data_IF_318666939338
#
_entry.id   IF_318666939338
#
_cell.length_a   1.000
_cell.length_b   1.000
_cell.length_c   1.000
_cell.angle_alpha   90.00
_cell.angle_beta   90.00
_cell.angle_gamma   90.00
#
_symmetry.space_group_name_H-M   'P 1'
#
loop_
_entity.id
_entity.type
_entity.pdbx_description
1 polymer ?
#
# COMPACT_ATOMS: atom_id res chain seq x y z
N UNK A 1 -12.38 -14.32 13.31
CA UNK A 1 -13.15 -13.94 11.85
C UNK A 1 -12.43 -12.17 11.49
N UNK A 2 -12.60 -11.65 12.83
CA UNK A 2 -12.20 -10.01 12.26
C UNK A 2 -10.71 -9.52 11.77
N UNK A 3 -9.92 -10.78 11.55
CA UNK A 3 -8.72 -10.07 10.94
C UNK A 3 -8.56 -10.55 9.24
N UNK A 4 -9.48 -11.19 9.09
CA UNK A 4 -9.69 -11.68 7.96
C UNK A 4 -11.18 -11.10 7.10
N UNK A 5 -11.72 -10.77 8.14
CA UNK A 5 -13.21 -10.02 7.66
C UNK A 5 -12.80 -8.35 7.45
N UNK A 6 -12.12 -8.01 7.91
CA UNK A 6 -12.08 -6.26 7.72
C UNK A 6 -9.99 -6.39 6.92
N UNK A 7 -9.76 -6.92 6.53
CA UNK A 7 -8.38 -7.21 5.51
C UNK A 7 -6.91 -7.04 6.57
N UNK A 8 -7.10 -7.08 7.64
CA UNK A 8 -6.30 -6.82 8.80
C UNK A 8 -5.33 -7.20 9.03
N UNK A 9 -5.43 -8.54 8.47
CA UNK A 9 -3.96 -9.77 8.10
C UNK A 9 -3.46 -9.18 7.40
N UNK A 10 -3.43 -8.20 6.16
CA UNK A 10 -2.82 -7.93 5.05
C UNK A 10 -1.59 -7.27 5.81
N UNK A 11 -1.51 -6.39 6.81
CA UNK A 11 -0.96 -5.35 7.68
C UNK A 11 0.24 -6.42 8.65
N UNK A 12 -0.35 -7.04 8.72
CA UNK A 12 1.01 -8.23 9.04
C UNK A 12 1.74 -9.02 8.20
N UNK A 13 1.18 -9.51 7.82
CA UNK A 13 1.88 -10.72 6.79
C UNK A 13 2.38 -9.96 5.58
N UNK A 14 2.67 -8.46 5.64
CA UNK A 14 3.12 -7.65 4.36
C UNK A 14 4.30 -6.73 4.65
N UNK A 15 3.92 -6.64 6.09
CA UNK A 15 5.09 -5.57 6.79
C UNK A 15 5.22 -3.89 6.10
N UNK A 16 3.89 -3.79 5.32
CA UNK A 16 3.62 -2.39 4.49
C UNK A 16 2.41 -2.08 5.29
N UNK A 17 2.43 -0.98 5.90
CA UNK A 17 1.10 -0.06 6.26
C UNK A 17 0.64 -0.52 7.69
N UNK A 18 0.44 0.25 8.39
CA UNK A 18 0.30 0.29 9.85
C UNK A 18 -0.36 -0.16 10.56
N UNK A 19 -0.87 -1.05 11.26
CA UNK A 19 -2.25 -1.31 12.39
C UNK A 19 -2.88 0.55 12.73
N UNK A 20 -1.32 1.33 13.27
CA UNK A 20 -1.54 2.34 13.45
C UNK A 20 -2.70 3.01 12.83
N UNK A 21 -2.60 2.58 11.55
CA UNK A 21 -3.31 3.89 10.43
C UNK A 21 -5.22 3.44 10.54
N UNK A 22 -5.30 1.87 10.66
CA UNK A 22 -6.56 1.44 11.50
C UNK A 22 -6.63 2.05 12.76
N UNK A 23 -6.26 1.78 13.78
CA UNK A 23 -6.45 2.17 14.89
C UNK A 23 -6.47 3.84 14.76
N UNK A 24 -6.27 4.77 14.18
CA UNK A 24 -6.14 5.91 14.13
C UNK A 24 -7.52 6.39 13.36
N UNK A 25 -7.66 5.77 12.51
CA UNK A 25 -8.96 5.90 12.09
C UNK A 25 -10.40 4.91 12.54
N UNK A 26 -10.20 3.97 13.50
CA UNK A 26 -10.73 4.08 14.31
C UNK A 26 -11.40 4.91 15.72
N UNK A 27 -10.16 5.00 16.11
CA UNK A 27 -10.15 6.68 17.43
C UNK A 27 -10.38 7.75 16.70
N UNK A 28 -11.01 7.90 15.15
CA UNK A 28 -11.61 9.20 14.82
C UNK A 28 -13.03 8.86 14.67
N UNK A 29 -13.84 7.61 14.42
CA UNK A 29 -15.14 7.26 14.12
C UNK A 29 -15.43 7.15 15.61
N UNK A 30 -14.67 6.51 16.59
CA UNK A 30 -15.22 6.39 18.08
C UNK A 30 -15.47 8.13 18.71
N UNK A 31 -14.05 8.69 18.28
CA UNK A 31 -13.61 10.10 19.39
C UNK A 31 -15.02 10.74 18.34
N UNK A 32 -15.34 10.85 16.95
CA UNK A 32 -16.66 11.41 16.42
C UNK A 32 -17.86 11.41 16.86
N UNK A 33 -18.14 9.57 17.16
CA UNK A 33 -19.32 9.21 17.78
C UNK A 33 -19.53 9.70 19.29
N UNK A 34 -18.63 9.77 20.16
CA UNK A 34 -18.56 10.74 21.59
C UNK A 34 -18.79 12.10 20.95
N UNK A 35 -18.45 12.89 20.45
CA UNK A 35 -18.99 13.94 19.94
C UNK A 35 -20.14 14.15 20.00
N UNK A 36 -21.05 13.35 18.87
CA UNK A 36 -21.97 13.50 19.11
C UNK A 36 -23.12 13.37 19.78
N UNK A 37 -22.53 11.72 20.84
CA UNK A 37 -23.37 11.97 21.58
C UNK A 37 -23.43 12.77 23.02
N UNK A 38 -22.11 13.75 22.81
CA UNK A 38 -21.84 14.42 24.19
C UNK A 38 -21.71 15.73 23.62
N UNK A 39 -21.58 16.39 22.27
CA UNK A 39 -21.01 17.42 22.06
C UNK A 39 -19.79 17.56 22.80
N UNK A 40 -18.76 16.90 23.21
CA UNK A 40 -17.13 17.43 23.04
C UNK A 40 -16.44 16.63 22.62
N UNK A 41 -15.82 17.62 21.86
CA UNK A 41 -14.20 17.24 21.46
C UNK A 41 -13.26 16.09 22.22
N UNK A 42 -13.70 15.08 22.21
CA UNK A 42 -12.25 14.66 23.22
C UNK A 42 -10.49 14.31 22.25
N UNK A 43 -9.82 13.69 23.25
CA UNK A 43 -8.33 13.68 22.64
C UNK A 43 -8.47 12.45 21.71
N UNK A 44 -9.19 11.82 21.74
CA UNK A 44 -9.20 10.48 20.63
C UNK A 44 -9.39 10.88 19.48
N UNK A 45 -10.68 12.07 19.42
CA UNK A 45 -10.85 12.54 17.86
C UNK A 45 -10.02 13.13 17.51
N UNK A 46 -9.07 14.40 18.36
CA UNK A 46 -8.40 14.91 17.81
C UNK A 46 -7.39 14.45 16.91
N UNK A 47 -6.32 13.67 18.27
CA UNK A 47 -5.55 12.57 17.78
C UNK A 47 -5.88 11.54 16.56
N UNK A 48 -7.30 11.11 16.52
CA UNK A 48 -7.37 10.21 15.53
C UNK A 48 -7.16 10.95 14.12
N UNK A 49 -7.65 12.02 14.40
CA UNK A 49 -7.86 13.06 12.85
C UNK A 49 -6.39 13.07 12.19
N UNK A 50 -5.46 13.47 13.46
CA UNK A 50 -4.13 13.77 13.26
C UNK A 50 -2.99 12.44 12.05
N UNK A 51 -3.67 11.44 12.95
CA UNK A 51 -2.26 10.15 12.88
C UNK A 51 -3.11 9.62 12.14
N UNK A 52 -4.20 9.70 11.61
CA UNK A 52 -4.87 8.90 10.42
C UNK A 52 -3.93 9.75 9.21
N UNK A 53 -4.44 10.87 8.98
CA UNK A 53 -3.46 11.86 7.80
C UNK A 53 -2.24 11.47 7.53
N UNK A 54 -1.65 11.52 9.26
CA UNK A 54 0.01 11.10 9.22
C UNK A 54 0.85 10.15 8.79
N UNK A 55 -0.06 9.12 8.78
CA UNK A 55 -0.18 7.73 8.77
C UNK A 55 -0.52 7.44 7.30
N UNK A 56 -1.19 7.93 6.99
CA UNK A 56 -1.49 7.59 5.47
C UNK A 56 -2.61 8.93 4.60
N UNK A 57 -2.63 9.68 3.68
CA UNK A 57 -3.23 9.91 3.12
C UNK A 57 -4.43 9.86 2.72
N UNK A 58 -5.41 8.41 2.82
CA UNK A 58 -6.41 8.46 2.55
C UNK A 58 -7.18 8.73 4.07
N UNK A 59 -6.87 8.87 5.14
CA UNK A 59 -6.82 9.27 6.23
C UNK A 59 -7.39 10.80 6.70
N UNK A 60 -7.08 11.49 5.41
CA UNK A 60 -7.76 13.09 5.26
C UNK A 60 -9.23 12.84 4.97
N UNK A 61 -9.99 12.11 4.14
CA UNK A 61 -11.05 12.01 3.57
C UNK A 61 -11.81 11.87 5.03
N UNK A 62 -11.52 10.76 6.11
CA UNK A 62 -12.25 10.37 7.59
C UNK A 62 -11.61 11.85 8.49
N UNK A 63 -10.41 12.63 8.32
CA UNK A 63 -10.20 13.80 8.93
C UNK A 63 -11.38 15.02 8.81
N UNK A 64 -11.56 14.75 7.70
CA UNK A 64 -12.69 16.10 6.67
C UNK A 64 -14.31 15.52 7.01
N UNK A 65 -14.06 14.53 6.56
CA UNK A 65 -15.76 14.18 7.30
C UNK A 65 -15.75 14.75 8.31
N UNK A 66 -15.34 14.26 9.51
CA UNK A 66 -15.35 14.11 11.03
C UNK A 66 -15.26 16.15 11.66
N UNK A 67 -14.70 16.78 10.72
CA UNK A 67 -14.75 18.33 10.43
C UNK A 67 -15.93 18.90 9.81
N UNK A 68 -16.70 18.47 8.76
CA UNK A 68 -17.51 18.56 8.72
C UNK A 68 -18.69 18.48 9.54
N UNK A 69 -18.86 17.18 9.89
CA UNK A 69 -19.54 17.05 10.92
C UNK A 69 -19.66 18.07 12.22
N UNK A 70 -19.17 18.30 12.48
CA UNK A 70 -18.55 19.31 13.78
C UNK A 70 -19.26 20.74 13.28
N UNK A 71 -18.61 20.87 12.08
CA UNK A 71 -19.35 22.20 11.77
C UNK A 71 -20.73 22.24 11.22
N UNK A 72 -21.39 21.07 10.99
CA UNK A 72 -22.23 20.94 10.67
C UNK A 72 -23.41 20.47 11.81
N UNK A 73 -22.75 20.31 13.01
CA UNK A 73 -23.46 20.43 14.10
C UNK A 73 -23.88 22.00 14.87
N UNK A 74 -23.26 22.44 14.17
CA UNK A 74 -22.87 24.37 15.08
C UNK A 74 -21.88 24.83 15.66
N UNK A 75 -20.36 23.83 15.64
CA UNK A 75 -19.13 23.96 15.90
C UNK A 75 -18.25 24.31 15.05
N UNK A 76 -18.44 25.21 14.28
CA UNK A 76 -18.06 25.56 12.85
C UNK A 76 -16.10 26.23 13.40
N UNK A 77 -15.98 26.90 14.05
CA UNK A 77 -14.36 26.89 14.53
C UNK A 77 -13.79 25.67 14.85
N UNK A 78 -14.02 25.14 15.75
CA UNK A 78 -13.90 23.97 16.47
C UNK A 78 -14.11 22.65 14.87
N UNK A 79 -14.75 23.10 14.05
CA UNK A 79 -14.52 22.07 12.80
C UNK A 79 -13.39 22.40 11.81
N UNK A 80 -13.60 23.61 11.80
CA UNK A 80 -12.37 23.80 11.10
C UNK A 80 -11.38 23.71 11.27
N UNK A 81 -11.05 23.89 12.88
CA UNK A 81 -9.50 23.39 13.53
C UNK A 81 -9.81 21.95 13.38
N UNK A 82 -10.27 20.90 13.39
CA UNK A 82 -10.57 19.83 13.02
C UNK A 82 -9.93 19.35 11.91
N UNK A 83 -10.53 20.40 10.85
CA UNK A 83 -10.03 20.24 9.39
C UNK A 83 -8.56 20.55 9.41
N UNK A 84 -8.64 21.83 9.52
CA UNK A 84 -6.79 21.82 9.66
C UNK A 84 -5.72 21.44 10.36
N UNK A 85 -6.27 20.65 11.26
CA UNK A 85 -5.15 19.76 11.83
C UNK A 85 -5.11 17.80 11.39
N UNK A 86 -6.37 17.86 10.24
CA UNK A 86 -6.65 16.45 9.09
C UNK A 86 -5.62 16.84 8.02
N UNK A 87 -5.65 18.20 7.51
CA UNK A 87 -4.60 18.61 6.37
C UNK A 87 -2.94 18.65 7.21
N UNK A 88 -2.94 19.02 8.03
CA UNK A 88 -1.56 19.15 8.41
C UNK A 88 -0.39 18.62 8.50
N UNK A 89 -0.63 17.15 8.82
CA UNK A 89 0.52 16.31 8.49
C UNK A 89 0.80 16.44 6.78
N UNK A 90 -0.07 16.17 5.96
CA UNK A 90 -0.28 16.03 4.75
C UNK A 90 1.54 17.38 4.19
N UNK A 91 0.67 18.50 4.87
CA UNK A 91 1.73 19.79 4.28
C UNK A 91 2.56 20.04 4.86
N UNK A 92 3.23 19.44 6.24
CA UNK A 92 4.70 19.12 6.87
C UNK A 92 5.15 17.80 6.04
N UNK A 93 4.69 17.19 5.93
CA UNK A 93 5.43 16.25 5.19
C UNK A 93 5.65 16.38 3.79
N UNK A 94 5.17 17.53 3.03
CA UNK A 94 5.13 18.08 1.40
C UNK A 94 6.52 19.17 2.15
N UNK A 95 6.46 20.03 2.83
CA UNK A 95 7.51 20.76 3.48
C UNK A 95 8.82 20.19 3.81
N UNK A 96 8.50 19.06 4.19
CA UNK A 96 10.02 18.34 4.72
C UNK A 96 10.48 17.40 3.46
N UNK A 97 9.84 17.15 2.47
CA UNK A 97 10.26 16.59 1.24
C UNK A 97 11.03 17.83 0.64
N UNK A 98 10.50 19.19 0.65
CA UNK A 98 11.08 20.21 -0.11
C UNK A 98 12.19 20.52 0.18
N UNK A 99 12.37 20.61 1.58
CA UNK A 99 13.47 20.81 2.66
C UNK A 99 14.70 20.03 2.47
N UNK A 100 14.51 18.63 2.18
CA UNK A 100 15.28 17.55 1.62
C UNK A 100 15.43 17.86 0.17
N UNK A 101 15.48 19.33 -0.60
CA UNK A 101 15.17 19.32 -2.23
C UNK A 101 14.67 17.84 -3.14
N UNK A 102 14.06 17.61 -2.65
CA UNK A 102 13.14 16.57 -3.15
C UNK A 102 11.57 17.01 -3.99
N UNK A 103 11.16 16.60 -4.72
CA UNK A 103 9.66 17.10 -5.37
C UNK A 103 8.67 16.81 -4.25
N UNK A 104 7.85 17.76 -4.44
CA UNK A 104 6.56 17.71 -3.13
C UNK A 104 6.03 17.08 -3.19
N UNK A 105 5.83 15.93 -4.23
CA UNK A 105 4.94 14.46 -3.94
C UNK A 105 6.31 13.41 -4.43
N UNK A 106 6.13 12.55 -3.16
CA UNK A 106 6.82 11.36 -2.92
C UNK A 106 6.71 10.88 -4.55
N UNK A 107 7.52 10.34 -4.94
CA UNK A 107 7.85 9.51 -6.19
C UNK A 107 6.90 8.20 -6.34
N UNK A 108 6.33 7.69 -5.18
CA UNK A 108 5.22 6.62 -5.01
C UNK A 108 3.88 7.43 -5.68
N UNK A 109 3.54 9.10 -5.20
CA UNK A 109 2.30 9.12 -5.59
C UNK A 109 2.51 9.80 -6.95
N UNK A 110 3.86 10.26 -7.80
CA UNK A 110 3.83 10.75 -8.81
C UNK A 110 3.23 9.48 -9.86
N UNK A 111 4.17 8.52 -9.84
CA UNK A 111 4.06 7.30 -10.32
C UNK A 111 2.56 6.92 -10.86
N UNK A 112 1.99 6.87 -9.71
CA UNK A 112 0.35 6.17 -9.62
C UNK A 112 -0.43 7.56 -10.16
N UNK A 113 -0.16 8.65 -10.17
CA UNK A 113 -0.68 9.65 -10.75
C UNK A 113 -1.13 9.55 -12.64
N UNK A 114 0.36 8.93 -12.95
CA UNK A 114 0.57 8.96 -14.52
C UNK A 114 -0.89 7.67 -14.54
N UNK A 115 -0.38 6.48 -13.82
CA UNK A 115 -0.66 4.82 -13.85
C UNK A 115 -2.83 5.47 -14.13
N UNK A 116 -2.80 6.04 -13.39
CA UNK A 116 -4.12 5.89 -13.29
C UNK A 116 -5.05 6.54 -14.61
N UNK A 117 -4.29 6.17 -15.74
CA UNK A 117 -4.99 6.92 -17.23
C UNK A 117 -6.49 7.68 -17.12
N UNK A 118 -6.62 8.07 -18.57
CA UNK A 118 -7.63 8.70 -18.62
C UNK A 118 -9.04 8.33 -17.88
N UNK A 119 -9.20 7.38 -16.70
CA UNK A 119 -10.28 6.74 -16.42
C UNK A 119 -10.57 7.75 -15.43
N UNK A 120 -11.73 8.62 -15.89
CA UNK A 120 -12.18 9.37 -14.64
C UNK A 120 -12.58 8.87 -13.94
N UNK A 121 -13.25 9.79 -12.78
CA UNK A 121 -14.10 9.38 -11.44
C UNK A 121 -14.96 8.33 -11.61
N UNK A 122 -15.93 8.14 -12.96
CA UNK A 122 -16.94 6.95 -13.16
C UNK A 122 -16.16 5.68 -13.16
N UNK A 123 -14.86 5.97 -14.30
CA UNK A 123 -14.71 4.87 -14.96
C UNK A 123 -13.64 4.23 -13.43
N UNK A 124 -12.94 5.09 -12.47
CA UNK A 124 -12.32 4.31 -11.72
C UNK A 124 -13.17 3.89 -10.31
N UNK A 125 -14.46 4.26 -10.45
CA UNK A 125 -15.92 3.61 -9.37
C UNK A 125 -15.70 2.40 -10.15
N UNK A 126 -16.07 2.13 -11.63
CA UNK A 126 -16.46 0.92 -12.25
C UNK A 126 -15.51 0.11 -12.14
N UNK A 127 -14.24 0.10 -11.88
CA UNK A 127 -13.08 -0.23 -11.94
C UNK A 127 -12.98 -1.13 -10.57
N UNK A 128 -13.24 -0.08 -9.38
CA UNK A 128 -12.93 -0.37 -7.73
C UNK A 128 -14.66 -1.64 -7.76
N UNK A 129 -15.48 -1.56 -7.85
CA UNK A 129 -16.91 -2.22 -7.88
C UNK A 129 -16.96 -3.44 -8.67
N UNK A 130 -16.05 -3.57 -9.75
CA UNK A 130 -15.38 -4.75 -10.72
C UNK A 130 -14.75 -5.92 -9.57
N UNK A 131 -14.01 -5.62 -8.68
CA UNK A 131 -13.30 -6.35 -7.75
C UNK A 131 -14.43 -6.44 -6.49
N UNK A 132 -14.15 -8.22 -5.90
CA UNK A 132 -14.86 -8.43 -4.75
C UNK A 132 -14.47 -7.33 -3.57
N UNK A 133 -13.36 -6.94 -3.40
CA UNK A 133 -13.10 -6.27 -2.32
C UNK A 133 -14.28 -4.66 -2.31
N UNK A 134 -14.30 -4.26 -3.40
CA UNK A 134 -15.13 -3.02 -3.81
C UNK A 134 -16.75 -3.52 -3.92
N UNK A 135 -16.92 -4.37 -4.25
CA UNK A 135 -18.68 -4.72 -3.77
C UNK A 135 -18.53 -4.94 -2.47
N UNK A 136 -17.71 -5.58 -1.75
CA UNK A 136 -17.89 -5.67 -0.36
C UNK A 136 -18.43 -4.47 0.38
N UNK A 137 -17.14 -3.25 0.11
CA UNK A 137 -17.24 -1.92 0.77
C UNK A 137 -18.17 -1.15 0.06
N UNK A 138 -19.23 -1.19 -1.11
CA UNK A 138 -20.20 -0.59 -1.76
C UNK A 138 -21.12 -0.93 -0.92
N UNK A 139 -21.64 -2.67 -0.64
CA UNK A 139 -22.92 -2.58 0.22
C UNK A 139 -22.90 -2.45 1.52
N UNK A 140 -21.62 -2.55 2.39
CA UNK A 140 -21.39 -1.80 3.61
C UNK A 140 -21.48 -0.06 3.53
N UNK A 141 -21.18 0.22 2.38
CA UNK A 141 -21.42 2.20 2.59
C UNK A 141 -23.06 2.29 2.09
N UNK A 142 -23.65 1.35 1.67
CA UNK A 142 -25.38 1.60 1.19
C UNK A 142 -25.76 1.59 2.32
N UNK A 143 -25.68 0.19 3.02
CA UNK A 143 -26.38 -0.20 4.29
C UNK A 143 -26.15 0.86 5.09
N UNK A 144 -24.99 1.06 5.44
CA UNK A 144 -24.46 2.42 6.75
C UNK A 144 -25.09 3.68 5.86
N UNK A 145 -25.45 4.14 4.89
CA UNK A 145 -25.96 5.26 4.30
C UNK A 145 -27.43 5.27 4.45
N UNK A 146 -28.21 4.12 4.09
CA UNK A 146 -29.74 3.92 4.53
C UNK A 146 -29.85 3.99 5.85
N UNK A 147 -29.28 3.27 6.52
CA UNK A 147 -29.54 3.53 8.23
C UNK A 147 -29.27 4.96 8.59
N UNK A 148 -28.18 5.48 8.23
CA UNK A 148 -28.00 6.82 8.69
C UNK A 148 -28.95 7.90 8.40
N UNK A 149 -29.43 7.57 7.27
CA UNK A 149 -30.72 8.59 5.79
C UNK A 149 -32.04 8.45 7.20
N UNK A 150 -32.34 7.14 7.83
CA UNK A 150 -33.54 6.72 8.31
C UNK A 150 -33.15 6.98 9.48
N UNK A 151 -32.04 7.16 10.12
CA UNK A 151 -31.85 8.43 12.14
C UNK A 151 -31.37 9.49 11.81
N UNK A 152 -31.20 10.05 10.74
CA UNK A 152 -31.08 11.25 10.53
C UNK A 152 -32.47 12.04 10.71
N UNK A 153 -33.41 11.88 10.65
CA UNK A 153 -34.65 12.74 10.81
C UNK A 153 -34.90 12.26 12.49
N UNK A 154 -34.77 11.39 13.23
CA UNK A 154 -35.21 11.11 14.59
C UNK A 154 -33.84 11.94 15.46
N UNK A 155 -32.41 11.92 15.26
CA UNK A 155 -31.04 12.46 15.65
C UNK A 155 -29.89 13.09 14.35
N UNK A 156 -30.28 14.21 14.09
CA UNK A 156 -29.57 14.78 12.93
C UNK A 156 -28.30 14.40 13.32
N UNK A 157 -27.69 14.76 14.60
CA UNK A 157 -25.85 14.46 14.78
C UNK A 157 -25.85 13.04 14.69
N UNK A 158 -26.46 12.02 15.23
CA UNK A 158 -26.25 10.61 14.83
C UNK A 158 -26.60 10.69 13.06
N UNK A 159 -27.53 11.06 12.60
CA UNK A 159 -27.53 11.12 11.02
C UNK A 159 -26.41 11.43 10.28
N UNK A 160 -25.87 12.78 10.46
CA UNK A 160 -24.52 12.96 10.24
C UNK A 160 -23.44 12.48 10.39
N UNK A 161 -23.30 11.27 11.55
CA UNK A 161 -21.98 10.72 11.80
C UNK A 161 -22.36 9.75 10.58
N UNK A 162 -23.08 8.62 10.64
CA UNK A 162 -23.47 8.35 9.59
C UNK A 162 -23.23 8.06 8.10
N UNK A 163 -23.49 8.96 8.31
CA UNK A 163 -23.71 9.79 6.54
C UNK A 163 -21.82 10.12 6.19
N UNK A 164 -21.66 10.82 7.08
CA UNK A 164 -20.08 11.30 6.55
C UNK A 164 -18.95 9.95 6.78
N UNK A 165 -19.34 8.71 7.45
CA UNK A 165 -18.51 7.54 7.62
C UNK A 165 -18.39 7.16 6.22
N UNK A 166 -20.53 6.88 5.54
CA UNK A 166 -20.67 6.35 4.18
C UNK A 166 -20.05 6.81 3.25
N UNK A 167 -19.64 8.11 3.41
CA UNK A 167 -18.96 9.03 2.50
C UNK A 167 -17.64 9.12 2.33
N UNK A 168 -17.19 8.18 3.34
CA UNK A 168 -15.11 7.88 3.29
C UNK A 168 -15.56 6.59 2.14
N UNK A 169 -16.24 5.78 2.43
CA UNK A 169 -16.23 4.48 2.00
C UNK A 169 -16.88 4.47 0.26
N UNK A 170 -17.83 5.55 -0.11
CA UNK A 170 -18.17 5.73 -1.27
C UNK A 170 -16.96 6.80 -1.81
N UNK A 171 -16.34 7.69 -0.88
CA UNK A 171 -14.83 8.33 -1.78
C UNK A 171 -13.75 7.57 -2.03
N UNK A 172 -14.17 6.53 -1.23
CA UNK A 172 -12.11 5.42 -1.65
C UNK A 172 -12.92 4.47 -2.86
N UNK A 173 -14.11 4.04 -2.27
CA UNK A 173 -14.44 3.65 -4.23
C UNK A 173 -14.29 4.59 -5.50
N UNK A 174 -14.06 5.80 -5.37
CA UNK A 174 -14.16 6.79 -6.41
C UNK A 174 -12.92 7.53 -7.23
N UNK A 175 -12.50 7.36 -5.95
CA UNK A 175 -10.51 7.98 -5.64
C UNK A 175 -9.88 6.85 -5.18
N UNK A 176 -10.18 6.19 -4.25
CA UNK A 176 -8.86 5.14 -4.09
C UNK A 176 -9.17 4.12 -4.68
N UNK A 177 -7.88 3.05 -4.39
CA UNK A 177 -7.28 1.92 -5.27
C UNK A 177 -7.87 0.60 -4.41
N UNK A 178 -8.93 -0.33 -5.16
CA UNK A 178 -9.15 -1.83 -4.37
C UNK A 178 -8.30 -2.51 -5.10
N UNK A 179 -8.20 -3.99 -3.96
CA UNK A 179 -6.97 -5.32 -4.83
C UNK A 179 -6.00 -5.32 -4.87
N UNK A 180 -5.15 -4.33 -4.53
CA UNK A 180 -3.59 -4.11 -4.75
C UNK A 180 -3.62 -4.58 -2.92
N UNK A 181 -3.28 -5.47 -2.85
CA UNK A 181 -3.18 -6.07 -1.44
C UNK A 181 -4.25 -6.24 -0.52
N UNK A 182 -5.34 -5.81 -1.10
CA UNK A 182 -6.81 -5.65 -0.53
C UNK A 182 -6.57 -4.92 0.97
N UNK A 183 -5.28 -3.89 0.91
CA UNK A 183 -4.68 -3.08 1.86
C UNK A 183 -5.29 -1.66 1.97
N UNK A 184 -5.59 -0.89 0.83
CA UNK A 184 -6.19 0.32 0.67
C UNK A 184 -7.19 0.84 1.28
N UNK A 185 -8.52 -0.46 1.25
CA UNK A 185 -10.03 -0.31 1.88
C UNK A 185 -10.29 -0.79 2.96
N UNK A 186 -8.96 -1.02 3.83
CA UNK A 186 -8.74 -1.83 5.00
C UNK A 186 -9.23 -1.04 6.19
N UNK A 187 -8.93 0.57 6.62
CA UNK A 187 -9.34 1.60 6.81
C UNK A 187 -11.04 1.69 6.86
N UNK A 188 -11.54 2.08 5.81
CA UNK A 188 -12.75 2.33 5.15
C UNK A 188 -13.62 0.89 5.66
N UNK A 189 -13.32 0.02 5.36
CA UNK A 189 -14.14 -1.20 6.03
C UNK A 189 -14.36 -1.10 7.38
N UNK A 190 -13.27 -0.94 8.12
CA UNK A 190 -13.22 -1.07 9.58
C UNK A 190 -14.03 0.12 10.10
N UNK A 191 -13.63 0.93 9.58
CA UNK A 191 -14.92 2.78 10.04
C UNK A 191 -16.27 2.32 9.52
N UNK A 192 -16.58 1.52 8.28
CA UNK A 192 -17.99 1.46 8.20
C UNK A 192 -18.53 0.13 9.04
N UNK A 193 -17.72 -0.47 9.47
CA UNK A 193 -18.35 -2.07 10.18
C UNK A 193 -18.63 -1.18 11.74
N UNK A 194 -17.66 -0.44 12.21
CA UNK A 194 -17.61 0.33 13.36
C UNK A 194 -18.63 1.10 13.08
N UNK A 195 -19.11 2.19 12.29
CA UNK A 195 -20.29 2.98 12.62
C UNK A 195 -21.33 2.07 12.08
N UNK A 196 -21.23 1.32 11.92
CA UNK A 196 -22.53 0.26 11.45
C UNK A 196 -23.14 -0.22 13.00
N UNK A 197 -21.76 -0.78 13.99
CA UNK A 197 -22.30 -1.26 15.18
C UNK A 197 -22.80 -0.04 15.87
N UNK A 198 -22.56 0.94 15.93
CA UNK A 198 -22.68 2.30 17.25
C UNK A 198 -24.12 2.65 16.51
N UNK A 199 -24.42 2.98 14.91
CA UNK A 199 -25.67 3.19 14.34
C UNK A 199 -26.91 2.29 15.69
N UNK A 200 -26.48 1.10 15.09
CA UNK A 200 -27.39 -0.03 15.63
C UNK A 200 -27.74 0.19 17.01
N UNK A 201 -27.20 1.05 17.94
CA UNK A 201 -27.33 1.17 19.59
C UNK A 201 -26.04 0.49 20.23
N UNK A 202 -26.39 1.03 21.46
CA UNK A 202 -24.88 0.40 22.65
C UNK A 202 -24.88 -0.63 22.95
N UNK A 203 -26.27 -1.24 23.09
CA UNK A 203 -26.96 -2.57 23.50
C UNK A 203 -26.69 -3.75 22.76
N UNK A 204 -26.35 -4.96 22.90
CA UNK A 204 -26.24 -5.92 22.26
C UNK A 204 -27.69 -6.34 21.34
N UNK A 205 -28.41 -5.59 20.79
CA UNK A 205 -29.56 -6.13 20.60
C UNK A 205 -29.17 -7.56 19.47
N UNK A 206 -30.15 -8.16 19.25
CA UNK A 206 -29.98 -9.60 18.29
C UNK A 206 -29.67 -8.59 16.89
N UNK A 207 -30.38 -7.88 16.38
CA UNK A 207 -30.62 -6.88 15.39
C UNK A 207 -28.85 -6.49 14.95
N UNK A 208 -28.45 -6.07 15.86
CA UNK A 208 -26.79 -5.42 16.30
C UNK A 208 -25.55 -6.40 15.82
N UNK A 209 -26.45 -7.66 16.52
CA UNK A 209 -24.99 -8.50 16.50
C UNK A 209 -25.46 -9.44 15.14
N UNK A 210 -26.04 -9.74 14.36
CA UNK A 210 -27.21 -10.55 13.21
C UNK A 210 -26.58 -9.38 12.33
N UNK A 211 -26.57 -7.79 12.44
CA UNK A 211 -26.14 -6.86 11.23
C UNK A 211 -24.27 -6.93 11.26
N UNK A 212 -23.93 -6.79 12.76
CA UNK A 212 -22.60 -7.09 12.77
C UNK A 212 -21.83 -8.60 12.04
N UNK A 213 -22.44 -8.88 12.70
CA UNK A 213 -22.48 -10.64 12.11
C UNK A 213 -21.93 -10.87 10.64
N UNK A 214 -23.14 -10.40 9.97
CA UNK A 214 -23.38 -10.58 8.13
C UNK A 214 -22.45 -9.78 7.88
N UNK A 215 -21.64 -8.50 8.43
CA UNK A 215 -20.60 -7.72 7.77
C UNK A 215 -19.55 -8.87 7.91
N UNK A 216 -19.25 -8.79 9.16
CA UNK A 216 -17.83 -9.60 9.01
C UNK A 216 -17.73 -10.85 8.52
N UNK A 217 -19.06 -11.54 8.47
CA UNK A 217 -19.01 -12.89 7.32
C UNK A 217 -18.77 -12.30 5.85
N UNK A 218 -19.37 -11.51 5.42
CA UNK A 218 -18.96 -10.79 3.97
C UNK A 218 -18.02 -10.36 3.95
N UNK A 219 -17.39 -9.94 4.58
CA UNK A 219 -15.94 -9.47 4.58
C UNK A 219 -14.78 -11.41 4.85
N UNK A 220 -15.19 -12.19 5.55
CA UNK A 220 -14.26 -13.13 5.87
C UNK A 220 -14.46 -13.95 3.87
N UNK A 221 -15.69 -13.58 3.50
CA UNK A 221 -15.88 -14.21 2.68
C UNK A 221 -15.28 -14.23 1.31
N UNK A 222 -14.91 -12.22 1.48
CA UNK A 222 -14.10 -11.57 0.60
C UNK A 222 -12.74 -11.91 0.53
N UNK A 223 -12.19 -11.56 1.50
CA UNK A 223 -10.77 -11.88 1.72
C UNK A 223 -10.02 -13.26 2.30
N UNK A 224 -10.67 -13.73 3.14
CA UNK A 224 -10.03 -14.88 3.42
C UNK A 224 -9.69 -15.73 2.59
N UNK A 225 -10.05 -16.08 1.07
CA UNK A 225 -9.59 -16.79 -0.21
C UNK A 225 -8.06 -16.43 0.00
N UNK A 226 -7.81 -15.02 -0.61
CA UNK A 226 -6.80 -14.56 -1.15
C UNK A 226 -5.97 -14.73 0.15
N UNK A 227 -6.50 -14.78 1.45
CA UNK A 227 -5.58 -14.37 2.52
C UNK A 227 -4.96 -15.62 2.77
N UNK A 228 -5.46 -16.94 2.29
CA UNK A 228 -4.98 -18.14 2.74
C UNK A 228 -4.44 -18.72 1.83
N UNK A 229 -4.64 -18.31 0.60
CA UNK A 229 -4.02 -19.23 -0.76
C UNK A 229 -2.60 -18.50 -1.58
N UNK A 230 -2.72 -16.94 -0.80
CA UNK A 230 -1.52 -16.30 -1.59
C UNK A 230 -0.59 -15.42 -0.01
N UNK A 231 -1.29 -14.91 0.94
CA UNK A 231 -0.52 -14.18 1.55
C UNK A 231 0.34 -15.41 2.77
N UNK A 232 -0.30 -16.37 3.39
CA UNK A 232 0.25 -17.34 4.03
C UNK A 232 1.66 -17.49 3.14
N UNK A 233 1.81 -17.06 2.11
CA UNK A 233 2.82 -17.86 1.55
C UNK A 233 3.82 -16.79 2.01
N UNK A 234 3.76 -15.45 1.60
CA UNK A 234 4.26 -14.33 1.08
C UNK A 234 5.67 -14.51 2.30
N UNK A 235 5.73 -14.11 3.76
CA UNK A 235 7.05 -14.23 4.46
C UNK A 235 8.05 -15.01 4.02
N UNK A 236 7.18 -16.67 3.60
CA UNK A 236 8.63 -17.61 3.17
C UNK A 236 8.97 -17.11 1.76
N UNK A 237 7.93 -16.36 0.54
CA UNK A 237 8.08 -16.02 -0.75
C UNK A 237 9.58 -14.74 -0.43
N UNK A 238 9.53 -13.59 0.38
CA UNK A 238 10.30 -12.51 0.85
C UNK A 238 11.65 -13.20 1.67
N UNK A 239 11.48 -14.26 2.44
CA UNK A 239 12.49 -14.81 2.78
C UNK A 239 13.44 -15.93 1.63
N UNK A 240 12.86 -16.20 0.61
CA UNK A 240 13.14 -17.11 -0.27
C UNK A 240 13.84 -16.35 -1.49
N UNK A 241 13.67 -14.89 -1.64
CA UNK A 241 13.31 -14.31 -2.86
C UNK A 241 14.79 -13.05 -2.09
N UNK A 242 13.76 -12.03 -2.01
CA UNK A 242 14.11 -10.46 -1.42
C UNK A 242 15.62 -11.00 -0.50
N UNK A 243 15.15 -11.48 0.73
CA UNK A 243 16.23 -11.86 1.53
C UNK A 243 17.42 -12.57 1.32
N UNK A 244 17.41 -13.36 0.00
CA UNK A 244 18.27 -13.77 -0.96
C UNK A 244 19.17 -12.78 -1.92
N UNK A 245 18.53 -11.65 -2.73
CA UNK A 245 19.17 -10.82 -3.02
C UNK A 245 19.98 -9.33 -2.10
N UNK A 246 19.02 -9.69 -1.20
CA UNK A 246 19.87 -8.89 0.18
C UNK A 246 21.29 -9.44 0.64
N UNK A 247 20.58 -10.45 0.81
CA UNK A 247 22.49 -11.47 0.90
C UNK A 247 23.47 -11.47 -0.01
N UNK A 248 22.78 -11.41 -1.46
CA UNK A 248 24.14 -11.48 -1.88
C UNK A 248 24.58 -10.21 -2.51
N UNK A 249 23.73 -8.76 -2.62
CA UNK A 249 24.58 -7.86 -2.57
C UNK A 249 25.02 -7.57 -1.58
N UNK A 250 24.92 -7.73 -0.17
CA UNK A 250 25.24 -7.11 1.36
C UNK A 250 26.91 -8.27 1.68
N UNK A 251 26.71 -9.59 1.37
CA UNK A 251 27.53 -10.26 1.93
C UNK A 251 28.94 -10.79 0.76
N UNK A 252 28.33 -10.64 -1.00
CA UNK A 252 29.24 -11.21 -1.35
C UNK A 252 29.62 -10.49 -2.77
N UNK A 253 28.52 -9.28 -2.80
CA UNK A 253 28.83 -8.51 -4.02
C UNK A 253 29.67 -7.20 -3.43
N UNK A 254 29.59 -6.81 -2.26
CA UNK A 254 30.39 -5.62 -1.70
C UNK A 254 30.34 -4.44 -2.63
N UNK A 255 29.67 -4.39 -3.32
CA UNK A 255 29.40 -3.37 -4.28
C UNK A 255 27.87 -2.52 -4.71
N UNK A 256 27.61 -1.80 -5.49
CA UNK A 256 26.83 -1.10 -5.52
C UNK A 256 25.89 -2.11 -6.66
N UNK A 257 24.48 -2.12 -6.23
CA UNK A 257 23.98 -2.74 -6.75
C UNK A 257 22.38 -2.35 -7.68
N UNK A 258 21.91 -2.77 -8.82
CA UNK A 258 20.81 -1.91 -9.16
C UNK A 258 19.76 -2.86 -9.30
N UNK A 259 18.26 -2.31 -8.66
CA UNK A 259 17.05 -3.75 -8.96
C UNK A 259 16.18 -2.79 -8.95
N UNK A 260 14.73 -3.56 -9.34
CA UNK A 260 13.47 -2.99 -9.64
C UNK A 260 12.34 -3.21 -8.31
N UNK A 261 12.60 -3.66 -7.56
CA UNK A 261 11.97 -4.04 -6.33
C UNK A 261 12.93 -3.72 -5.54
N UNK A 262 13.01 -2.66 -4.49
CA UNK A 262 14.53 -2.16 -3.94
C UNK A 262 14.34 -2.70 -2.17
N UNK A 263 13.15 -2.82 -1.51
CA UNK A 263 12.46 -3.27 -0.18
C UNK A 263 13.88 -3.57 0.57
N UNK A 264 13.93 -4.63 0.35
CA UNK A 264 14.83 -5.90 1.61
C UNK A 264 16.35 -5.36 1.15
N UNK A 265 16.34 -4.97 0.26
CA UNK A 265 17.75 -4.94 -1.04
C UNK A 265 18.48 -3.42 -0.21
N UNK A 266 18.03 -2.74 -0.28
CA UNK A 266 17.94 -1.21 0.16
C UNK A 266 17.98 -0.90 1.46
N UNK A 267 17.66 -2.20 2.33
CA UNK A 267 17.57 -1.90 3.52
C UNK A 267 18.94 -2.36 4.08
N UNK A 268 19.16 -3.77 3.70
CA UNK A 268 20.31 -4.35 4.41
C UNK A 268 21.54 -4.25 3.97
N UNK A 269 21.81 -4.02 2.69
CA UNK A 269 22.99 -3.38 1.89
C UNK A 269 22.96 -1.73 2.37
N UNK A 270 24.80 -1.83 2.84
CA UNK A 270 25.52 -0.82 3.06
C UNK A 270 25.87 -0.35 1.96
N UNK A 271 26.04 -1.11 0.95
CA UNK A 271 26.15 0.03 -0.44
C UNK A 271 25.38 0.87 -1.04
N UNK A 272 25.24 1.36 -1.98
CA UNK A 272 24.19 2.30 -3.30
C UNK A 272 23.26 1.24 -3.34
N UNK A 273 22.16 1.23 -3.36
CA UNK A 273 21.19 0.98 -3.99
C UNK A 273 20.52 1.46 -5.34
N UNK A 274 20.74 1.30 -6.48
CA UNK A 274 19.54 1.83 -7.45
C UNK A 274 18.44 0.77 -7.63
N UNK A 275 17.26 2.35 -7.68
CA UNK A 275 15.78 1.65 -7.97
C UNK A 275 15.33 2.04 -9.23
N UNK A 276 15.81 0.66 -10.68
CA UNK A 276 15.23 1.36 -11.34
C UNK A 276 13.70 1.30 -11.42
N UNK A 277 13.00 1.19 -10.45
CA UNK A 277 11.21 1.19 -10.80
C UNK A 277 11.29 2.58 -10.43
N UNK A 278 12.13 3.55 -9.60
CA UNK A 278 12.33 4.63 -9.18
C UNK A 278 11.15 5.48 -8.30
N UNK A 279 10.87 4.38 -7.37
CA UNK A 279 10.82 5.08 -6.18
C UNK A 279 11.38 5.63 -5.61
N UNK A 280 12.38 5.30 -5.31
CA UNK A 280 13.53 6.06 -4.13
C UNK A 280 14.71 6.41 -5.33
N UNK A 281 14.61 6.49 -6.51
CA UNK A 281 15.64 7.27 -7.48
C UNK A 281 14.83 7.81 -8.42
N UNK A 282 14.27 9.49 -8.30
CA UNK A 282 14.10 10.19 -9.17
C UNK A 282 14.26 10.19 -10.45
N UNK A 283 15.70 10.16 -10.79
CA UNK A 283 16.23 9.72 -11.80
C UNK A 283 15.43 8.82 -12.96
N UNK A 284 15.99 7.71 -12.37
CA UNK A 284 15.09 6.74 -13.04
C UNK A 284 13.60 6.89 -13.40
N UNK A 285 13.15 7.25 -12.32
CA UNK A 285 11.30 7.91 -12.29
C UNK A 285 11.65 8.46 -13.78
N UNK A 286 12.05 9.22 -14.03
CA UNK A 286 12.23 10.86 -14.98
C UNK A 286 12.20 9.78 -15.81
N UNK A 287 13.18 9.18 -16.33
CA UNK A 287 14.11 8.42 -17.10
C UNK A 287 12.25 7.23 -17.88
N UNK A 288 11.99 6.86 -16.70
CA UNK A 288 10.82 5.48 -17.11
C UNK A 288 9.66 6.55 -17.76
N UNK A 289 9.23 7.24 -16.88
CA UNK A 289 7.96 7.70 -16.92
C UNK A 289 7.98 8.98 -18.71
N UNK A 290 8.94 9.14 -19.25
CA UNK A 290 9.46 9.60 -20.16
C UNK A 290 9.70 9.44 -21.68
N UNK A 291 8.79 8.23 -21.68
CA UNK A 291 8.87 7.01 -23.01
C UNK A 291 10.06 6.82 -23.64
N UNK A 292 11.11 6.20 -22.51
CA UNK A 292 12.53 6.09 -22.56
C UNK A 292 12.47 5.04 -23.85
N UNK A 293 13.98 5.01 -24.42
CA UNK A 293 14.67 4.17 -25.50
C UNK A 293 14.96 2.65 -25.08
N UNK A 294 14.46 1.71 -26.08
CA UNK A 294 15.41 0.58 -25.25
C UNK A 294 16.92 0.61 -24.68
N UNK A 295 17.18 -0.13 -23.76
CA UNK A 295 18.48 0.39 -22.81
C UNK A 295 18.56 1.03 -22.11
N UNK A 296 17.48 1.82 -21.71
CA UNK A 296 17.88 2.97 -21.10
C UNK A 296 18.37 3.78 -19.55
N UNK A 297 18.44 1.91 -18.98
CA UNK A 297 19.05 1.65 -17.35
C UNK A 297 20.57 1.94 -17.96
N UNK A 298 21.07 1.73 -19.24
CA UNK A 298 22.74 1.97 -18.99
C UNK A 298 23.22 2.90 -18.37
N UNK A 299 22.66 3.99 -19.29
CA UNK A 299 23.33 5.22 -18.72
C UNK A 299 23.29 5.22 -17.07
N UNK A 300 21.98 5.47 -16.17
CA UNK A 300 21.90 5.03 -14.81
C UNK A 300 23.42 4.45 -13.73
N UNK A 301 22.85 3.28 -14.43
CA UNK A 301 23.95 1.85 -13.78
C UNK A 301 25.36 2.45 -14.20
N UNK A 302 25.69 2.77 -15.21
CA UNK A 302 27.38 3.18 -15.80
C UNK A 302 27.81 4.19 -14.88
N UNK A 303 27.00 5.34 -14.40
CA UNK A 303 27.17 6.28 -13.85
C UNK A 303 27.66 6.20 -12.85
N UNK A 304 27.09 5.03 -11.87
CA UNK A 304 27.16 5.01 -10.66
C UNK A 304 28.23 3.21 -10.48
N UNK A 305 28.52 2.95 -11.50
CA UNK A 305 30.15 2.10 -11.68
C UNK A 305 28.83 0.65 -11.09
N UNK A 306 27.70 0.32 -11.02
CA UNK A 306 27.34 -0.50 -10.43
C UNK A 306 27.32 -2.01 -11.53
N UNK A 307 28.36 -3.16 -10.66
CA UNK A 307 28.36 -4.37 -11.71
C UNK A 307 27.57 -5.16 -11.92
N UNK A 308 26.49 -4.74 -11.04
CA UNK A 308 25.58 -6.28 -10.72
C UNK A 308 23.65 -5.51 -11.09
N UNK A 309 23.15 -6.16 -11.67
CA UNK A 309 21.54 -5.83 -11.85
C UNK A 309 20.77 -7.02 -11.58
N UNK A 310 19.53 -6.91 -10.52
CA UNK A 310 19.12 -7.55 -10.35
C UNK A 310 17.43 -7.47 -10.58
N UNK A 311 16.72 -8.10 -11.55
CA UNK A 311 15.37 -7.31 -11.51
C UNK A 311 14.67 -8.32 -12.10
N UNK A 312 13.37 -7.65 -11.98
CA UNK A 312 12.06 -8.55 -13.20
C UNK A 312 12.31 -8.17 -14.35
N UNK A 313 12.14 -9.30 -15.15
CA UNK A 313 12.64 -8.58 -16.72
C UNK A 313 10.95 -8.29 -17.47
N UNK A 314 9.66 -9.02 -16.64
CA UNK A 314 8.29 -8.96 -17.15
C UNK A 314 7.98 -7.19 -16.44
N UNK A 315 8.76 -6.58 -15.87
CA UNK A 315 8.60 -5.35 -15.12
C UNK A 315 9.76 -4.43 -16.07
N UNK A 316 11.21 -4.75 -16.40
CA UNK A 316 11.88 -3.56 -16.91
C UNK A 316 12.65 -4.57 -17.93
N UNK A 317 12.00 -5.40 -18.34
CA UNK A 317 13.01 -6.07 -20.21
C UNK A 317 12.95 -5.37 -21.20
N UNK A 318 12.81 -4.16 -21.56
CA UNK A 318 13.43 -3.24 -21.98
C UNK A 318 13.83 -1.58 -21.82
N UNK A 319 14.57 -2.17 -20.30
CA UNK A 319 15.17 -1.13 -19.90
C UNK A 319 16.63 -1.62 -19.66
N UNK A 320 17.02 -3.01 -20.13
CA UNK A 320 18.05 -3.85 -20.21
C UNK A 320 18.87 -3.60 -21.50
N UNK A 321 20.27 -2.79 -21.58
CA UNK A 321 20.97 -2.40 -22.72
C UNK A 321 21.44 -4.07 -23.20
N UNK A 322 21.58 -3.95 -24.38
CA UNK A 322 22.34 -4.98 -25.41
C UNK A 322 23.35 -5.76 -24.85
N UNK A 323 24.35 -4.51 -24.19
CA UNK A 323 25.56 -4.84 -23.93
C UNK A 323 25.64 -5.40 -22.45
N UNK A 324 24.35 -5.82 -21.56
CA UNK A 324 24.69 -6.68 -20.38
C UNK A 324 24.51 -7.82 -20.62
N UNK A 325 25.29 -8.77 -19.59
CA UNK A 325 25.16 -10.13 -20.00
C UNK A 325 24.66 -10.86 -18.93
N UNK A 326 23.24 -11.42 -19.53
CA UNK A 326 22.56 -12.21 -18.37
C UNK A 326 23.56 -13.66 -17.66
N UNK A 327 23.70 -13.66 -16.40
CA UNK A 327 23.95 -14.13 -15.49
C UNK A 327 23.34 -15.66 -15.47
N UNK A 328 22.16 -15.38 -15.04
CA UNK A 328 21.48 -16.62 -14.80
C UNK A 328 19.74 -15.89 -13.94
N UNK A 329 19.22 -16.52 -13.32
CA UNK A 329 18.04 -15.82 -12.47
C UNK A 329 18.07 -17.04 -10.92
N UNK A 330 17.40 -16.59 -10.58
CA UNK A 330 16.80 -17.00 -9.24
C UNK A 330 15.25 -17.32 -9.60
N UNK A 331 15.03 -18.72 -9.41
CA UNK A 331 13.87 -18.93 -9.25
C UNK A 331 13.14 -19.40 -7.63
N UNK A 332 11.67 -18.70 -7.78
CA UNK A 332 10.63 -19.29 -6.52
C UNK A 332 10.06 -20.51 -6.70
N UNK A 333 10.26 -21.75 -5.70
CA UNK A 333 9.69 -22.58 -5.57
C UNK A 333 8.52 -22.90 -4.34
N UNK A 334 7.56 -21.93 -4.36
CA UNK A 334 6.82 -21.87 -3.44
C UNK A 334 5.25 -21.83 -4.20
N UNK A 335 4.17 -22.57 -3.72
CA UNK A 335 3.00 -22.65 -4.60
C UNK A 335 2.41 -21.75 -4.80
N UNK A 336 2.12 -20.11 -4.48
CA UNK A 336 1.57 -19.07 -4.42
C UNK A 336 2.39 -17.67 -3.58
N UNK A 337 2.59 -16.68 -4.23
CA UNK A 337 2.52 -15.26 -3.37
C UNK A 337 2.78 -14.33 -3.81
N UNK A 338 2.64 -13.21 -3.80
CA UNK A 338 2.30 -11.59 -3.87
C UNK A 338 3.68 -11.12 -3.81
N UNK A 339 4.48 -10.98 -5.16
CA UNK A 339 5.60 -10.66 -5.96
C UNK A 339 5.28 -10.15 -6.77
N UNK A 340 6.76 -8.80 -7.18
CA UNK A 340 6.43 -8.43 -8.83
C UNK A 340 6.85 -9.52 -9.86
N UNK A 341 7.36 -10.75 -9.15
CA UNK A 341 8.21 -11.55 -10.72
C UNK A 341 8.71 -13.08 -9.88
N UNK A 342 8.40 -14.18 -10.21
CA UNK A 342 8.51 -15.57 -9.85
C UNK A 342 10.11 -15.67 -10.05
N UNK A 343 10.73 -15.25 -10.80
CA UNK A 343 11.96 -15.08 -11.68
C UNK A 343 12.48 -13.97 -11.39
N UNK A 344 13.88 -13.55 -10.75
CA UNK A 344 14.82 -12.86 -11.14
C UNK A 344 15.74 -12.42 -11.51
N UNK A 345 16.16 -12.03 -13.00
CA UNK A 345 17.30 -12.53 -13.59
C UNK A 345 18.46 -11.11 -12.99
N UNK A 346 19.46 -12.39 -13.18
CA UNK A 346 20.98 -11.46 -13.08
C UNK A 346 21.60 -10.77 -14.16
N UNK A 347 21.86 -9.71 -13.99
CA UNK A 347 22.83 -9.06 -15.32
C UNK A 347 23.65 -8.61 -14.76
N UNK A 348 25.05 -9.35 -15.64
CA UNK A 348 26.32 -8.17 -15.53
C UNK A 348 26.51 -7.21 -16.16
N UNK A 349 26.61 -5.71 -15.86
CA UNK A 349 26.10 -4.88 -16.28
C UNK A 349 27.89 -4.17 -17.53
N UNK A 350 28.62 -5.23 -17.23
CA UNK A 350 29.60 -4.68 -18.17
C UNK A 350 30.89 -6.12 -18.11
N UNK A 351 31.21 -6.63 -19.05
CA UNK A 351 31.95 -7.68 -19.20
C UNK A 351 33.38 -8.37 -18.52
N UNK A 352 33.37 -6.84 -17.87
CA UNK A 352 35.31 -7.28 -17.05
C UNK A 352 34.28 -7.76 -15.76
N UNK A 353 33.48 -7.91 -15.50
CA UNK A 353 32.95 -8.27 -14.21
C UNK A 353 31.99 -9.56 -14.07
N UNK A 354 32.30 -10.32 -14.86
CA UNK A 354 31.85 -11.28 -15.43
C UNK A 354 32.00 -12.43 -14.78
N UNK A 355 32.98 -12.19 -14.60
CA UNK A 355 34.10 -13.90 -13.91
C UNK A 355 33.95 -13.36 -12.40
N UNK A 356 34.38 -12.49 -12.01
CA UNK A 356 34.28 -11.91 -10.39
C UNK A 356 32.38 -12.18 -10.13
N UNK A 357 31.28 -12.03 -10.38
CA UNK A 357 30.58 -12.00 -10.03
C UNK A 357 29.60 -13.50 -10.65
N UNK A 358 30.21 -14.07 -11.15
CA UNK A 358 29.92 -15.70 -11.75
C UNK A 358 30.09 -16.51 -9.67
N UNK A 359 31.72 -16.04 -9.58
CA UNK A 359 32.12 -16.23 -8.33
C UNK A 359 31.37 -16.21 -7.30
N UNK A 360 31.05 -14.83 -7.21
CA UNK A 360 30.20 -14.82 -6.19
C UNK A 360 28.97 -15.63 -6.21
N UNK A 361 28.45 -15.49 -7.23
CA UNK A 361 27.45 -16.21 -7.23
C UNK A 361 27.27 -17.66 -7.09
N UNK A 362 28.40 -18.35 -7.41
CA UNK A 362 29.06 -19.77 -6.96
C UNK A 362 29.08 -19.73 -5.31
N UNK A 363 29.75 -18.79 -4.94
CA UNK A 363 29.93 -19.11 -3.63
C UNK A 363 28.24 -18.29 -3.01
N UNK A 364 27.80 -17.64 -3.11
CA UNK A 364 26.26 -17.87 -2.59
C UNK A 364 25.16 -18.71 -2.91
N UNK A 365 25.26 -19.26 -3.99
CA UNK A 365 24.33 -20.01 -4.09
C UNK A 365 23.96 -21.65 -3.05
N UNK A 366 24.60 -22.03 -2.80
CA UNK A 366 24.85 -23.16 -1.86
C UNK A 366 23.65 -22.64 -0.20
N UNK A 367 23.98 -21.60 0.30
CA UNK A 367 23.29 -20.88 0.89
C UNK A 367 21.74 -20.35 0.84
N UNK A 368 21.12 -20.61 -0.72
CA UNK A 368 19.65 -21.15 -1.13
C UNK A 368 18.94 -21.52 0.34
N UNK A 369 17.83 -21.07 0.18
CA UNK A 369 16.62 -22.29 1.11
C UNK A 369 16.38 -23.19 0.15
N UNK A 370 15.66 -23.99 0.33
CA UNK A 370 15.14 -25.31 -0.62
C UNK A 370 14.16 -24.56 -1.05
N UNK A 371 13.23 -23.59 -1.29
CA UNK A 371 12.09 -22.91 -1.85
C UNK A 371 12.69 -21.91 -2.86
N UNK A 372 14.47 -21.98 -3.39
CA UNK A 372 14.61 -20.97 -4.17
C UNK A 372 15.93 -21.97 -4.58
N UNK A 373 15.77 -21.58 -5.87
CA UNK A 373 16.75 -22.23 -6.94
C UNK A 373 17.52 -21.05 -7.99
N UNK A 374 19.10 -20.80 -8.18
CA UNK A 374 19.46 -20.35 -9.00
C UNK A 374 19.65 -21.28 -10.29
N UNK A 375 19.35 -20.32 -11.47
CA UNK A 375 19.80 -21.25 -12.57
C UNK A 375 20.49 -20.64 -13.80
N UNK A 376 21.53 -20.90 -13.93
CA UNK A 376 22.82 -20.27 -15.27
C UNK A 376 22.25 -19.89 -16.04
N UNK A 377 22.18 -19.24 -17.11
CA UNK A 377 21.90 -19.02 -18.47
C UNK A 377 22.66 -19.60 -19.42
N UNK A 378 21.97 -20.19 -20.34
CA UNK A 378 22.64 -21.30 -21.44
C UNK A 378 23.86 -20.15 -21.79
N UNK A 379 25.32 -20.58 -21.62
CA UNK A 379 26.24 -20.35 -22.67
C UNK A 379 25.86 -20.11 -24.20
N UNK A 380 25.39 -18.97 -24.65
CA UNK A 380 26.03 -18.63 -25.70
C UNK A 380 27.30 -18.21 -26.63
N UNK A 381 27.59 -19.28 -26.68
CA UNK A 381 28.98 -19.00 -27.07
C UNK A 381 29.46 -17.64 -27.98
#
# INVERSE_FOLDING_TARGET
AAPFALATYVTAFTGMENMAHVAASLATVLGLWHFVQTDRIGGFLIAGVVFATALRLEGLALGMAAGGVVVLSGRTGAGLGLMALAVLPAVLFVLFLMWLGLDPLPNSITAKLQDTGPVGVIGKFQLNIATYGGRYLLVLAVVVLLVSIALYSRDRRVGLFGLAVAAVGLAHLAFGSIGWMDRYETYANVSLVAALALLLGSTTSPMQVLAVSLALAGGVVTYAPYALSVYAWNPAAIAAQHAQLARLASDHINAPVAVNDIGYVAWADPDYVLDLWGLASSEALSVRLAEPDDGWAGPLVSKRGIPLAMIYDNWLGDAVPKDWRRLGSLHLEIPNAFLGGREVAFYATGTAVVGDLKKAITEWQPGLPSRARFEWAEQTE
#
